data_IF_376145512700
#
_entry.id   IF_376145512700
#
_cell.length_a   1.000
_cell.length_b   1.000
_cell.length_c   1.000
_cell.angle_alpha   90.00
_cell.angle_beta   90.00
_cell.angle_gamma   90.00
#
_symmetry.space_group_name_H-M   'P 1'
#
loop_
_entity.id
_entity.type
_entity.pdbx_description
1 polymer ?
#
# COMPACT_ATOMS: atom_id res chain seq x y z
N UNK A 1 5.48 9.95 -17.29
CA UNK A 1 6.86 8.90 -16.74
C UNK A 1 7.99 10.13 -16.50
N UNK A 2 8.49 10.72 -14.99
CA UNK A 2 9.25 11.04 -15.29
C UNK A 2 10.78 10.63 -15.36
N UNK A 3 11.36 11.10 -15.89
CA UNK A 3 13.13 10.19 -16.56
C UNK A 3 13.81 10.09 -15.25
N UNK A 4 14.37 8.98 -14.90
CA UNK A 4 14.87 8.86 -13.52
C UNK A 4 16.34 9.59 -13.91
N UNK A 5 16.75 10.10 -12.55
CA UNK A 5 17.87 10.36 -12.40
C UNK A 5 18.79 10.18 -11.31
N UNK A 6 20.20 9.61 -11.44
CA UNK A 6 21.37 9.43 -10.75
C UNK A 6 21.31 9.84 -8.99
N UNK A 7 22.03 9.15 -8.18
CA UNK A 7 21.87 9.72 -6.97
C UNK A 7 22.64 11.30 -7.02
N UNK A 8 23.76 11.54 -8.13
CA UNK A 8 24.58 12.57 -8.17
C UNK A 8 23.78 13.67 -8.91
N UNK A 9 22.90 13.42 -9.68
CA UNK A 9 22.03 14.52 -10.35
C UNK A 9 20.88 15.13 -9.12
N UNK A 10 21.07 14.14 -7.87
CA UNK A 10 20.07 14.80 -6.51
C UNK A 10 20.86 15.87 -5.53
N UNK A 11 22.11 15.65 -5.72
CA UNK A 11 23.67 16.66 -5.42
C UNK A 11 23.13 17.65 -6.07
N UNK A 12 23.39 17.90 -6.95
CA UNK A 12 23.18 18.92 -8.20
C UNK A 12 22.33 19.95 -7.42
N UNK A 13 21.02 19.91 -7.04
CA UNK A 13 20.04 20.13 -6.48
C UNK A 13 20.48 21.40 -4.94
N UNK A 14 21.85 20.72 -4.23
CA UNK A 14 22.86 20.86 -3.38
C UNK A 14 23.92 22.11 -3.55
N UNK A 15 24.32 21.57 -5.11
CA UNK A 15 25.47 22.49 -5.26
C UNK A 15 25.14 23.87 -6.15
N UNK A 16 26.06 25.13 -5.54
CA UNK A 16 25.95 26.24 -6.44
C UNK A 16 26.54 26.21 -8.48
N UNK A 17 26.33 27.42 -8.72
CA UNK A 17 26.57 27.57 -10.00
C UNK A 17 28.05 26.62 -10.95
N UNK A 18 29.20 26.72 -9.59
CA UNK A 18 30.41 26.50 -9.99
C UNK A 18 30.41 24.79 -10.04
N UNK A 19 30.19 24.47 -9.26
CA UNK A 19 29.95 22.60 -9.08
C UNK A 19 29.13 21.86 -10.15
N UNK A 20 28.54 22.40 -10.77
CA UNK A 20 27.62 21.56 -11.58
C UNK A 20 28.44 20.96 -12.90
N UNK A 21 29.38 21.57 -13.12
CA UNK A 21 30.10 21.33 -14.63
C UNK A 21 30.75 19.44 -14.57
N UNK A 22 31.31 19.46 -13.42
CA UNK A 22 31.84 18.05 -13.16
C UNK A 22 30.76 16.88 -13.23
N UNK A 23 30.12 17.27 -12.80
CA UNK A 23 28.22 16.07 -12.51
C UNK A 23 28.20 15.71 -13.25
N UNK A 24 27.63 16.80 -14.60
CA UNK A 24 27.23 15.79 -16.16
C UNK A 24 28.15 14.69 -16.67
N UNK A 25 29.15 14.72 -16.08
CA UNK A 25 30.50 13.64 -17.21
C UNK A 25 30.38 12.35 -15.75
N UNK A 26 30.02 12.16 -14.83
CA UNK A 26 30.11 10.65 -13.93
C UNK A 26 29.24 10.27 -14.09
N UNK A 27 29.60 8.86 -14.09
CA UNK A 27 29.13 7.53 -14.41
C UNK A 27 28.47 7.45 -13.03
N UNK A 28 27.13 7.19 -12.78
CA UNK A 28 26.61 6.99 -11.51
C UNK A 28 25.27 6.27 -11.47
N UNK A 29 25.04 5.67 -10.51
CA UNK A 29 23.84 4.72 -10.53
C UNK A 29 22.63 5.34 -10.63
N UNK A 30 21.40 4.87 -11.13
CA UNK A 30 20.63 4.91 -11.21
C UNK A 30 19.08 5.46 -9.89
N UNK A 31 18.35 6.15 -9.68
CA UNK A 31 17.93 6.40 -8.42
C UNK A 31 15.83 6.70 -8.73
N UNK A 32 15.25 5.79 -8.71
CA UNK A 32 13.69 6.36 -8.88
C UNK A 32 13.54 7.17 -7.69
N UNK A 33 13.84 8.57 -8.52
CA UNK A 33 13.13 9.69 -7.75
C UNK A 33 11.36 10.00 -7.69
N UNK A 34 11.06 9.50 -6.62
CA UNK A 34 9.44 10.02 -6.65
C UNK A 34 9.05 10.89 -5.78
N UNK A 35 8.00 11.51 -5.75
CA UNK A 35 7.13 12.73 -5.07
C UNK A 35 7.94 12.63 -3.76
N UNK A 36 7.63 11.51 -2.69
CA UNK A 36 8.60 11.74 -1.44
C UNK A 36 10.00 12.42 -1.50
N UNK A 37 10.95 11.60 -2.32
CA UNK A 37 12.05 12.44 -2.64
C UNK A 37 12.21 13.79 -2.66
N UNK A 38 11.31 13.95 -3.66
CA UNK A 38 11.41 15.57 -4.28
C UNK A 38 10.63 16.14 -3.24
N UNK A 39 9.79 16.60 -2.37
CA UNK A 39 9.45 16.81 -1.53
C UNK A 39 10.42 17.17 -0.06
N UNK A 40 11.07 16.06 0.19
CA UNK A 40 11.82 16.43 1.01
C UNK A 40 13.40 16.90 0.47
N UNK A 41 13.50 17.07 -0.57
CA UNK A 41 14.78 18.05 -1.35
C UNK A 41 14.28 19.20 -1.07
N UNK A 42 13.18 19.50 -1.35
CA UNK A 42 12.45 20.88 -1.67
C UNK A 42 12.33 21.31 0.27
N UNK A 43 12.25 20.71 1.09
CA UNK A 43 12.12 20.77 2.34
C UNK A 43 13.23 21.48 2.87
N UNK A 44 14.50 20.26 2.44
CA UNK A 44 15.80 20.51 3.07
C UNK A 44 16.20 21.72 2.64
N UNK A 45 16.27 22.43 1.06
CA UNK A 45 16.38 23.52 0.60
C UNK A 45 16.14 24.58 1.18
N UNK A 46 14.38 24.86 1.56
CA UNK A 46 13.82 25.46 2.08
C UNK A 46 14.59 25.64 3.42
N UNK A 47 14.94 24.83 4.17
CA UNK A 47 15.23 25.36 5.77
C UNK A 47 17.05 25.93 5.68
N UNK A 48 17.52 25.10 4.81
CA UNK A 48 19.13 26.19 4.43
C UNK A 48 18.89 27.56 4.06
N UNK A 49 18.07 28.22 3.63
CA UNK A 49 17.52 29.29 3.28
C UNK A 49 17.23 30.23 4.57
N UNK A 50 16.15 29.69 5.35
CA UNK A 50 16.09 30.28 6.70
C UNK A 50 16.69 30.03 8.02
N UNK A 51 18.20 29.81 7.77
CA UNK A 51 18.93 30.13 8.51
C UNK A 51 19.32 28.88 9.37
N UNK A 52 18.49 27.93 9.63
CA UNK A 52 18.81 26.47 10.32
C UNK A 52 18.84 26.46 11.73
N UNK A 53 18.12 27.48 12.20
CA UNK A 53 18.27 27.90 13.88
C UNK A 53 17.29 26.35 14.54
N UNK A 54 16.60 25.16 13.79
CA UNK A 54 16.09 24.43 14.58
C UNK A 54 16.09 23.10 14.50
N UNK A 55 16.63 22.14 15.17
CA UNK A 55 16.77 20.50 14.79
C UNK A 55 16.05 19.60 14.20
N UNK A 56 16.19 19.01 13.38
CA UNK A 56 15.68 17.96 11.95
C UNK A 56 13.63 17.70 12.34
N UNK A 57 13.51 17.69 14.14
CA UNK A 57 12.24 17.46 14.60
C UNK A 57 11.08 18.92 14.26
N UNK A 58 11.73 19.87 14.53
CA UNK A 58 11.14 21.33 14.07
C UNK A 58 11.17 21.47 12.65
N UNK A 59 11.60 20.94 11.69
CA UNK A 59 11.77 21.78 10.35
C UNK A 59 10.63 21.60 10.22
N UNK A 60 9.78 20.45 9.60
CA UNK A 60 8.50 20.19 9.04
C UNK A 60 7.06 20.83 9.39
N UNK A 61 7.16 21.59 11.21
CA UNK A 61 6.28 22.11 11.50
C UNK A 61 6.52 23.81 10.94
N UNK A 62 7.45 24.20 11.20
CA UNK A 62 7.50 25.76 10.67
C UNK A 62 7.47 25.81 9.82
N UNK A 63 7.69 24.56 8.54
CA UNK A 63 7.37 25.06 7.27
C UNK A 63 6.01 24.81 6.80
N UNK A 64 5.44 23.56 7.29
CA UNK A 64 3.61 23.54 7.00
C UNK A 64 3.06 24.24 7.55
N UNK A 65 3.41 25.43 8.89
CA UNK A 65 2.79 26.54 9.45
C UNK A 65 2.63 27.53 8.12
N UNK A 66 3.61 27.56 7.27
CA UNK A 66 4.08 28.60 5.96
C UNK A 66 3.45 28.31 4.58
N UNK A 67 3.52 26.61 4.58
CA UNK A 67 3.02 26.34 2.78
C UNK A 67 2.18 25.93 3.52
N UNK A 68 1.37 25.64 4.22
CA UNK A 68 -0.25 25.03 4.70
C UNK A 68 -0.56 23.33 3.51
N UNK A 69 0.05 22.49 3.99
CA UNK A 69 -0.66 21.21 4.01
C UNK A 69 0.24 20.68 2.47
N UNK A 70 0.91 21.71 1.74
CA UNK A 70 1.61 21.10 0.89
C UNK A 70 2.87 19.83 0.48
N UNK A 71 2.64 19.44 1.82
CA UNK A 71 3.73 18.16 2.23
C UNK A 71 2.81 17.01 3.33
N UNK A 72 2.00 17.69 3.43
CA UNK A 72 1.40 15.78 4.80
C UNK A 72 0.97 14.63 3.92
N UNK A 73 1.53 14.32 2.45
CA UNK A 73 1.45 12.83 1.92
C UNK A 73 3.15 11.97 1.99
N UNK A 74 3.87 12.68 2.71
CA UNK A 74 5.27 12.44 1.96
C UNK A 74 5.46 10.62 2.61
N UNK A 75 4.67 10.44 3.95
CA UNK A 75 5.39 9.29 4.32
C UNK A 75 4.49 7.88 3.53
N UNK A 76 2.90 8.70 2.96
CA UNK A 76 2.45 7.62 2.28
C UNK A 76 3.13 7.36 1.22
N UNK A 77 3.59 8.54 0.58
CA UNK A 77 4.03 8.00 -1.09
C UNK A 77 5.32 7.19 -0.74
N UNK A 78 6.47 7.79 0.08
CA UNK A 78 7.19 7.12 0.67
C UNK A 78 7.08 5.31 0.86
N UNK A 79 6.04 5.09 1.18
CA UNK A 79 5.75 3.60 2.22
C UNK A 79 5.19 3.06 0.69
N UNK A 80 4.42 3.87 0.00
CA UNK A 80 3.53 3.17 -1.50
C UNK A 80 4.79 2.32 -2.73
N UNK A 81 6.07 3.52 -2.26
CA UNK A 81 7.09 3.05 -3.14
C UNK A 81 8.54 2.17 -3.00
N UNK A 82 8.15 1.95 -1.73
CA UNK A 82 9.46 1.03 -0.69
C UNK A 82 10.85 1.77 -0.30
N UNK A 83 10.24 3.21 -0.53
CA UNK A 83 11.50 4.06 0.10
C UNK A 83 11.19 4.32 1.59
N UNK A 84 12.45 3.15 2.21
CA UNK A 84 12.70 3.22 3.56
C UNK A 84 12.86 4.22 4.32
N UNK A 85 14.43 4.64 3.57
CA UNK A 85 14.85 5.83 3.87
C UNK A 85 14.53 7.40 3.69
N UNK A 86 13.47 7.55 2.57
CA UNK A 86 12.84 8.51 3.11
C UNK A 86 11.45 8.66 3.49
N UNK A 87 11.30 7.68 4.15
CA UNK A 87 9.95 7.39 5.34
C UNK A 87 10.86 7.75 6.57
N UNK A 88 11.85 7.40 7.00
CA UNK A 88 12.87 7.62 7.66
C UNK A 88 12.60 8.78 8.13
N UNK A 89 13.37 9.43 7.17
CA UNK A 89 13.88 10.76 7.37
C UNK A 89 12.67 12.09 7.25
N UNK A 90 11.31 11.51 6.63
CA UNK A 90 10.33 12.17 6.62
C UNK A 90 10.04 12.04 8.02
N UNK A 91 9.72 10.94 8.86
CA UNK A 91 9.65 10.77 10.51
C UNK A 91 10.09 11.98 10.93
N UNK A 92 11.69 11.55 11.11
CA UNK A 92 12.53 12.41 11.79
C UNK A 92 12.06 14.07 11.71
N UNK A 93 12.06 14.84 10.18
CA UNK A 93 11.85 15.82 10.28
C UNK A 93 10.34 16.20 10.58
N UNK A 94 9.59 15.07 11.72
CA UNK A 94 8.38 15.63 11.79
C UNK A 94 7.18 15.22 10.93
N UNK A 95 7.66 14.75 9.77
CA UNK A 95 6.44 14.55 9.12
C UNK A 95 5.15 13.79 9.77
N UNK A 96 3.91 14.01 9.91
CA UNK A 96 3.04 12.86 10.25
C UNK A 96 2.61 11.54 10.06
N UNK A 97 1.86 10.67 10.36
CA UNK A 97 2.14 9.56 9.84
C UNK A 97 0.16 9.55 8.96
N UNK A 98 -0.46 10.62 8.32
CA UNK A 98 -1.57 10.74 7.44
C UNK A 98 -2.40 10.03 8.02
N UNK A 99 -2.64 9.75 9.50
CA UNK A 99 -4.08 8.90 10.12
C UNK A 99 -3.60 7.18 9.89
N UNK A 100 -2.38 6.52 9.76
CA UNK A 100 -2.10 5.36 9.24
C UNK A 100 -2.17 4.68 8.40
N UNK A 101 -2.13 5.97 7.17
CA UNK A 101 -1.89 5.89 5.61
C UNK A 101 -1.11 4.95 5.36
N UNK A 102 0.10 5.33 5.87
CA UNK A 102 1.40 5.04 5.41
C UNK A 102 1.90 3.29 5.94
N UNK A 103 0.98 2.75 6.98
CA UNK A 103 0.85 1.78 7.60
C UNK A 103 0.15 1.06 6.05
N UNK A 104 -0.95 1.47 5.61
CA UNK A 104 -1.84 1.05 4.54
C UNK A 104 -1.24 0.91 3.35
N UNK A 105 -0.84 1.92 2.62
CA UNK A 105 0.13 2.40 1.79
C UNK A 105 1.30 1.17 1.55
N UNK A 106 1.79 1.42 2.60
CA UNK A 106 3.31 -0.05 2.79
C UNK A 106 2.58 -1.42 2.59
N UNK A 107 1.56 -1.86 3.09
CA UNK A 107 0.86 -3.34 2.80
C UNK A 107 0.53 -3.21 1.39
N UNK A 108 0.20 -2.88 1.17
CA UNK A 108 -0.47 -2.16 -0.31
C UNK A 108 1.15 -2.70 -1.34
N UNK A 109 1.81 -1.69 -1.06
CA UNK A 109 3.51 -1.76 -2.02
C UNK A 109 4.33 -3.06 -1.34
N UNK A 110 3.63 -4.13 -0.89
CA UNK A 110 4.58 -5.26 -0.70
C UNK A 110 5.53 -5.00 0.15
N UNK A 111 5.41 -3.68 1.32
CA UNK A 111 7.25 -3.58 1.78
C UNK A 111 6.87 -3.71 3.03
N UNK A 112 7.38 -5.37 3.47
CA UNK A 112 7.46 -5.60 5.10
C UNK A 112 8.41 -4.13 5.81
N UNK A 113 9.57 -3.67 5.16
CA UNK A 113 10.57 -2.79 5.87
C UNK A 113 9.57 -1.41 6.02
N UNK A 114 9.02 -0.70 5.43
CA UNK A 114 8.27 0.24 5.41
C UNK A 114 6.96 0.04 6.36
N UNK A 115 6.37 -1.42 6.25
CA UNK A 115 5.09 -1.44 7.30
C UNK A 115 5.80 -1.47 8.49
N UNK A 116 6.83 -2.00 8.98
CA UNK A 116 7.18 -2.69 9.98
C UNK A 116 7.88 -1.17 10.75
N UNK A 117 8.79 -0.29 9.99
CA UNK A 117 9.45 1.34 10.38
C UNK A 117 7.96 1.56 11.06
N UNK A 118 6.67 1.93 9.78
CA UNK A 118 5.43 2.98 10.11
C UNK A 118 5.58 2.96 11.77
N UNK A 119 4.81 1.16 11.65
CA UNK A 119 4.09 0.78 13.03
C UNK A 119 5.03 0.89 14.38
N UNK A 120 6.11 0.43 14.34
CA UNK A 120 6.98 0.43 15.57
C UNK A 120 7.68 2.06 15.90
N UNK A 121 6.91 2.76 15.25
CA UNK A 121 7.06 4.17 15.23
C UNK A 121 6.13 5.10 15.21
N UNK A 122 5.01 4.58 15.83
CA UNK A 122 3.62 4.94 16.18
C UNK A 122 2.82 5.07 15.00
N UNK A 123 3.14 4.87 13.51
CA UNK A 123 2.00 4.97 13.12
C UNK A 123 0.77 4.10 13.41
N UNK A 124 -0.39 4.36 13.21
CA UNK A 124 -1.61 3.98 13.31
C UNK A 124 -1.80 2.82 12.73
N UNK A 125 -2.65 1.86 12.80
CA UNK A 125 -3.19 1.12 11.51
C UNK A 125 -4.68 0.67 12.08
N UNK A 126 -5.54 0.06 10.98
CA UNK A 126 -6.50 -0.54 10.96
C UNK A 126 -6.87 -1.36 9.89
N UNK A 127 -8.18 -1.87 9.64
CA UNK A 127 -8.33 -3.41 8.87
C UNK A 127 -8.02 -3.11 7.38
N UNK A 128 -7.94 -1.90 6.82
CA UNK A 128 -7.32 -1.53 5.83
C UNK A 128 -6.05 -1.70 5.60
N UNK A 129 -5.40 -2.17 6.61
CA UNK A 129 -3.73 -2.54 5.97
C UNK A 129 -3.70 -4.02 6.13
N UNK A 130 -4.40 -5.19 7.02
CA UNK A 130 -4.84 -6.01 6.47
C UNK A 130 -5.20 -6.31 5.02
N UNK A 131 -6.30 -5.78 4.56
CA UNK A 131 -6.98 -5.75 3.38
C UNK A 131 -6.53 -5.61 2.31
N UNK A 132 -5.41 -4.20 2.41
CA UNK A 132 -4.37 -4.58 1.28
C UNK A 132 -2.77 -5.22 1.16
N UNK A 133 -2.67 -5.31 2.61
CA UNK A 133 -1.94 -6.72 2.26
C UNK A 133 -2.37 -7.88 2.04
N UNK A 134 -3.76 -8.20 1.72
CA UNK A 134 -4.29 -9.72 1.31
C UNK A 134 -4.72 -9.09 -0.41
N UNK A 135 -4.60 -7.84 -0.83
CA UNK A 135 -4.99 -7.26 -1.99
C UNK A 135 -3.36 -7.23 -2.70
N UNK A 136 -3.12 -7.38 -2.00
CA UNK A 136 -1.34 -7.19 -2.72
C UNK A 136 -0.97 -8.65 -2.81
N UNK A 137 -1.73 -9.43 -2.29
CA UNK A 137 -1.12 -11.20 -2.11
C UNK A 137 0.58 -11.09 -1.18
N UNK A 138 1.08 -9.95 -0.56
CA UNK A 138 1.58 -10.04 0.19
C UNK A 138 1.44 -10.68 1.83
N UNK A 139 1.42 -12.27 1.80
CA UNK A 139 1.12 -12.80 3.04
C UNK A 139 1.62 -12.45 4.29
N UNK A 140 3.44 -12.34 3.85
CA UNK A 140 3.92 -11.90 5.31
C UNK A 140 3.68 -10.07 5.94
N UNK A 141 3.25 -9.41 5.07
CA UNK A 141 3.19 -8.06 5.74
C UNK A 141 1.81 -8.55 6.03
N UNK A 142 0.57 -9.53 5.61
CA UNK A 142 -0.89 -10.01 6.28
C UNK A 142 -0.45 -10.39 7.42
N UNK A 143 0.89 -11.61 7.59
CA UNK A 143 1.35 -12.63 9.03
C UNK A 143 1.57 -11.04 10.13
N UNK A 144 2.48 -10.89 9.84
CA UNK A 144 3.19 -9.51 10.12
C UNK A 144 2.34 -8.20 11.02
N UNK A 145 1.22 -7.93 10.42
CA UNK A 145 0.19 -7.25 10.35
C UNK A 145 -0.68 -7.64 12.08
N UNK A 146 -1.03 -8.82 11.42
CA UNK A 146 -2.25 -10.22 12.24
C UNK A 146 -1.31 -9.96 13.35
N UNK A 147 -0.22 -10.86 13.06
CA UNK A 147 0.48 -10.95 14.30
C UNK A 147 0.33 -9.69 15.95
N UNK A 148 0.48 -8.59 15.59
CA UNK A 148 0.77 -7.71 15.96
C UNK A 148 -0.05 -6.36 16.18
N UNK A 149 -1.29 -7.40 16.12
CA UNK A 149 -2.48 -6.93 16.19
C UNK A 149 -3.28 -6.10 15.66
N UNK A 150 -2.68 -5.76 14.49
CA UNK A 150 -3.92 -5.05 13.50
C UNK A 150 -5.10 -5.83 13.00
N UNK A 151 -6.32 -5.01 13.61
CA UNK A 151 -7.47 -5.43 13.19
C UNK A 151 -7.41 -6.09 11.43
N UNK A 152 -9.00 -6.70 10.94
CA UNK A 152 -9.29 -7.35 9.98
C UNK A 152 -10.50 -7.78 10.15
N UNK A 153 -11.52 -7.42 8.96
CA UNK A 153 -12.72 -7.76 8.85
C UNK A 153 -13.11 -8.74 7.44
N UNK A 154 -14.12 -8.66 7.21
CA UNK A 154 -14.60 -9.66 5.72
C UNK A 154 -14.24 -8.72 4.63
N UNK A 155 -13.50 -7.83 4.27
CA UNK A 155 -12.88 -7.18 3.53
C UNK A 155 -11.38 -7.83 3.29
N UNK A 156 -10.90 -8.11 4.24
CA UNK A 156 -9.41 -8.82 3.82
C UNK A 156 -10.21 -10.40 3.29
N UNK A 157 -10.56 -10.77 3.58
CA UNK A 157 -10.30 -12.48 2.74
C UNK A 157 -11.45 -12.16 1.34
N UNK A 158 -12.38 -10.73 1.20
CA UNK A 158 -12.99 -10.44 0.07
C UNK A 158 -11.85 -9.89 -1.42
N UNK A 159 -11.19 -9.25 -0.41
CA UNK A 159 -9.54 -8.66 -1.93
C UNK A 159 -8.92 -9.93 -1.92
N UNK A 160 -8.44 -10.64 -0.94
CA UNK A 160 -7.51 -12.02 -1.49
C UNK A 160 -8.20 -12.82 -2.41
N UNK A 161 -9.20 -12.92 -2.62
CA UNK A 161 -10.50 -13.61 -3.61
C UNK A 161 -10.59 -12.78 -4.51
N UNK A 162 -10.68 -11.43 -4.42
CA UNK A 162 -10.77 -10.40 -6.17
C UNK A 162 -9.55 -10.79 -6.90
N UNK A 163 -8.38 -10.88 -6.00
CA UNK A 163 -7.42 -10.31 -6.85
C UNK A 163 -6.38 -11.92 -6.75
N UNK A 164 -7.01 -12.97 -6.21
CA UNK A 164 -6.61 -13.97 -6.54
C UNK A 164 -5.30 -15.10 -6.19
N UNK A 165 -5.48 -14.71 -4.73
CA UNK A 165 -4.26 -14.51 -3.63
C UNK A 165 -4.71 -15.46 -2.69
N UNK A 166 -4.86 -16.76 -2.97
CA UNK A 166 -5.51 -17.69 -2.32
C UNK A 166 -4.86 -18.45 -1.00
N UNK A 167 -3.13 -17.85 -0.86
CA UNK A 167 -2.47 -17.81 -0.07
C UNK A 167 -2.71 -17.20 1.01
N UNK A 168 -3.25 -15.58 0.84
CA UNK A 168 -3.38 -14.70 1.80
C UNK A 168 -4.61 -15.14 1.99
N UNK A 169 -5.73 -15.48 1.11
CA UNK A 169 -7.37 -16.11 1.81
C UNK A 169 -7.25 -16.99 2.61
N UNK A 170 -6.57 -18.52 2.78
CA UNK A 170 -6.03 -19.23 3.15
C UNK A 170 -5.75 -18.86 4.61
N UNK A 171 -5.03 -18.56 4.97
CA UNK A 171 -4.19 -18.12 5.98
C UNK A 171 -5.16 -16.93 6.54
N UNK A 172 -6.15 -15.74 6.43
CA UNK A 172 -6.82 -15.32 6.99
C UNK A 172 -7.94 -15.97 7.62
N UNK A 173 -8.36 -16.77 6.33
CA UNK A 173 -9.64 -17.78 7.27
C UNK A 173 -9.22 -18.82 8.51
N UNK A 174 -8.15 -19.28 8.39
CA UNK A 174 -7.64 -20.45 9.33
C UNK A 174 -7.41 -19.93 10.44
N UNK A 175 -6.87 -18.33 10.34
CA UNK A 175 -6.66 -17.64 11.58
C UNK A 175 -8.17 -16.95 12.41
N UNK A 176 -9.10 -17.06 11.34
CA UNK A 176 -10.19 -16.86 11.77
C UNK A 176 -11.00 -15.08 11.69
N UNK A 177 -10.09 -14.84 9.89
CA UNK A 177 -10.87 -13.98 9.88
C UNK A 177 -12.72 -13.82 9.58
N UNK A 178 -13.57 -12.80 9.29
CA UNK A 178 -14.30 -13.31 9.08
C UNK A 178 -14.64 -13.41 7.43
N UNK A 179 -15.52 -13.65 7.07
CA UNK A 179 -15.77 -13.73 5.51
C UNK A 179 -17.46 -13.56 4.91
N UNK A 180 -17.99 -13.08 4.04
CA UNK A 180 -19.34 -13.10 3.97
C UNK A 180 -19.53 -13.56 2.36
N UNK A 181 -20.58 -13.10 1.73
CA UNK A 181 -20.75 -13.37 0.65
C UNK A 181 -20.24 -12.76 -0.86
N UNK A 182 -19.60 -11.63 -0.43
CA UNK A 182 -18.59 -10.58 -1.51
C UNK A 182 -17.19 -11.16 -1.55
N UNK A 183 -17.07 -12.77 -0.42
CA UNK A 183 -15.73 -13.11 -1.12
C UNK A 183 -15.69 -13.95 -2.32
N UNK A 184 -17.04 -14.71 -1.90
CA UNK A 184 -17.48 -15.64 -3.46
C UNK A 184 -17.86 -14.65 -4.66
N UNK A 185 -18.50 -13.67 -4.40
CA UNK A 185 -18.75 -12.79 -5.73
C UNK A 185 -17.51 -12.45 -5.91
N UNK A 186 -16.83 -11.72 -5.05
CA UNK A 186 -15.86 -11.38 -6.18
C UNK A 186 -14.60 -12.17 -6.43
N UNK A 187 -13.96 -12.94 -6.15
CA UNK A 187 -13.38 -14.56 -6.70
C UNK A 187 -13.99 -14.43 -8.30
N UNK A 188 -15.17 -14.23 -8.06
CA UNK A 188 -16.24 -14.79 -9.34
C UNK A 188 -16.17 -13.78 -10.31
N UNK A 189 -16.33 -12.39 -9.75
CA UNK A 189 -15.83 -11.35 -10.69
C UNK A 189 -14.71 -10.93 -11.85
N UNK A 190 -13.43 -11.60 -10.87
CA UNK A 190 -12.33 -11.34 -10.97
C UNK A 190 -11.92 -12.79 -12.01
N UNK A 191 -12.78 -14.14 -12.05
CA UNK A 191 -12.59 -15.06 -12.47
C UNK A 191 -11.60 -16.21 -11.44
N UNK A 192 -11.44 -15.69 -10.55
CA UNK A 192 -10.40 -16.55 -9.55
C UNK A 192 -10.93 -17.55 -8.92
N UNK A 193 -10.91 -19.16 -10.01
CA UNK A 193 -11.72 -19.81 -9.69
C UNK A 193 -11.38 -20.75 -8.06
N UNK A 194 -10.21 -21.05 -8.12
CA UNK A 194 -8.97 -21.63 -6.68
C UNK A 194 -9.89 -20.20 -5.37
N UNK A 195 -9.69 -19.33 -5.80
CA UNK A 195 -10.15 -18.54 -4.49
C UNK A 195 -11.66 -19.20 -4.09
N UNK A 196 -12.61 -18.94 -5.50
CA UNK A 196 -14.45 -19.13 -5.08
C UNK A 196 -14.28 -20.64 -4.70
N UNK A 197 -13.38 -21.89 -5.56
CA UNK A 197 -13.26 -23.32 -4.63
C UNK A 197 -13.15 -23.48 -3.38
N UNK A 198 -12.05 -22.29 -2.55
CA UNK A 198 -11.53 -22.77 -1.70
C UNK A 198 -12.44 -21.98 -0.56
N UNK A 199 -13.62 -20.57 -0.77
CA UNK A 199 -14.13 -20.61 -0.10
C UNK A 199 -15.42 -20.84 0.05
N UNK A 200 -15.93 -22.29 -1.13
CA UNK A 200 -16.97 -22.12 -1.15
C UNK A 200 -17.01 -23.93 -0.19
N UNK A 201 -15.99 -24.51 -0.31
CA UNK A 201 -15.58 -25.95 0.60
C UNK A 201 -15.29 -25.51 1.54
N UNK A 202 -14.92 -24.37 2.30
CA UNK A 202 -14.71 -24.29 3.58
C UNK A 202 -15.80 -23.43 4.15
N UNK A 203 -16.90 -23.23 3.52
CA UNK A 203 -18.38 -22.54 4.48
C UNK A 203 -18.62 -21.30 4.02
N UNK A 204 -17.98 -20.42 3.30
CA UNK A 204 -18.45 -19.32 2.50
C UNK A 204 -19.44 -19.13 2.23
N UNK A 205 -20.30 -17.96 2.82
CA UNK A 205 -21.93 -17.89 2.01
C UNK A 205 -21.34 -17.20 0.67
N UNK A 206 -22.10 -17.64 -0.37
CA UNK A 206 -22.79 -16.85 -1.65
C UNK A 206 -24.72 -16.54 -2.05
N UNK A 207 -24.32 -15.92 -3.02
CA UNK A 207 -25.90 -15.31 -3.63
C UNK A 207 -25.32 -15.10 -4.65
N UNK A 208 -26.63 -14.48 -5.15
CA UNK A 208 -26.95 -14.62 -6.65
C UNK A 208 -25.72 -13.95 -7.72
N UNK A 209 -24.83 -12.93 -7.00
CA UNK A 209 -23.89 -11.96 -7.54
C UNK A 209 -22.83 -12.74 -7.78
N UNK A 210 -22.76 -14.06 -6.89
CA UNK A 210 -21.65 -15.03 -7.69
C UNK A 210 -21.64 -15.35 -8.94
N UNK A 211 -23.08 -15.94 -9.62
CA UNK A 211 -22.89 -16.33 -10.51
C UNK A 211 -23.14 -15.13 -11.60
N UNK A 212 -24.32 -14.29 -10.98
CA UNK A 212 -24.32 -12.81 -11.99
C UNK A 212 -22.89 -12.58 -12.52
N UNK A 213 -22.11 -11.69 -11.64
CA UNK A 213 -20.63 -11.65 -11.94
C UNK A 213 -19.75 -12.47 -12.42
N UNK A 214 -19.63 -13.45 -12.46
CA UNK A 214 -18.95 -14.44 -13.03
C UNK A 214 -19.69 -14.50 -14.84
N UNK A 215 -20.96 -14.43 -14.72
CA UNK A 215 -21.25 -14.72 -16.14
C UNK A 215 -21.19 -13.32 -16.85
N UNK A 216 -21.48 -12.43 -16.43
CA UNK A 216 -21.19 -10.73 -16.65
C UNK A 216 -19.73 -10.25 -17.13
N UNK A 217 -19.00 -11.12 -16.84
CA UNK A 217 -17.90 -10.53 -16.81
C UNK A 217 -16.74 -12.09 -18.17
N UNK A 218 -17.49 -12.87 -18.46
CA UNK A 218 -17.29 -14.06 -19.34
C UNK A 218 -16.25 -15.06 -18.59
N UNK A 219 -16.22 -14.92 -17.20
CA UNK A 219 -15.75 -15.78 -16.22
C UNK A 219 -16.17 -17.53 -16.44
N UNK A 220 -16.19 -18.10 -17.80
CA UNK A 220 -16.88 -19.19 -17.81
C UNK A 220 -17.27 -20.31 -16.81
N UNK A 221 -15.56 -20.75 -16.51
CA UNK A 221 -15.20 -21.56 -15.22
C UNK A 221 -15.75 -21.35 -13.87
N UNK A 222 -15.70 -20.39 -13.69
CA UNK A 222 -16.23 -19.69 -12.34
C UNK A 222 -18.43 -19.99 -12.62
N UNK A 223 -18.48 -19.49 -13.72
CA UNK A 223 -20.02 -19.60 -13.52
C UNK A 223 -20.39 -20.98 -14.24
N UNK A 224 -19.39 -21.76 -14.33
CA UNK A 224 -20.24 -23.17 -14.14
C UNK A 224 -19.83 -23.87 -13.35
N UNK A 225 -19.09 -23.23 -12.53
CA UNK A 225 -18.26 -24.14 -10.97
C UNK A 225 -19.88 -23.40 -9.90
N UNK A 226 -19.90 -22.15 -9.95
CA UNK A 226 -20.95 -21.75 -9.26
C UNK A 226 -22.83 -22.43 -9.52
N UNK A 227 -22.54 -22.45 -11.00
CA UNK A 227 -24.22 -23.45 -11.20
C UNK A 227 -24.13 -24.87 -11.04
N UNK A 228 -23.25 -25.43 -11.23
CA UNK A 228 -22.75 -26.90 -10.76
C UNK A 228 -23.22 -27.11 -9.22
N UNK A 229 -22.49 -26.76 -8.23
CA UNK A 229 -22.83 -26.60 -6.77
C UNK A 229 -23.45 -25.55 -6.28
N UNK A 230 -24.53 -25.47 -6.82
CA UNK A 230 -25.80 -25.07 -6.36
C UNK A 230 -25.84 -23.02 -5.67
N UNK A 231 -25.39 -22.38 -6.46
CA UNK A 231 -25.70 -20.86 -6.53
C UNK A 231 -26.41 -20.65 -6.96
N UNK A 232 -27.17 -19.81 -6.73
CA UNK A 232 -28.59 -18.76 -6.93
C UNK A 232 -28.05 -18.23 -8.09
N UNK A 233 -29.40 -18.29 -8.98
CA UNK A 233 -29.10 -17.63 -10.68
C UNK A 233 -29.92 -16.15 -10.68
N UNK A 234 -30.76 -15.99 -9.86
CA UNK A 234 -32.12 -15.35 -9.95
C UNK A 234 -31.31 -14.19 -8.63
N UNK A 235 -31.64 -13.16 -8.70
CA UNK A 235 -31.53 -11.85 -7.71
C UNK A 235 -33.49 -11.97 -6.87
N UNK A 236 -32.97 -12.41 -5.57
CA UNK A 236 -34.48 -12.14 -4.32
C UNK A 236 -34.90 -10.78 -5.02
N UNK A 237 -36.98 -10.92 -5.09
CA UNK A 237 -37.37 -10.46 -5.52
C UNK A 237 -37.55 -9.60 -4.25
#
# INVERSE_FOLDING_TARGET
MSAPLSLLKTAYNACNKIERNEYCSMETPYVDMRICCWSLFKIIKINKKLNGVNGRKNMYRELNRRFKNKFQRICEMAALSGHIDCLKLAHEMGVGWGNGEACTMAALASDLECLRYAWENGCPWDERTCAYAAESGNLECLKYARENGCPWDEMTCAYAAEWGNLECLKYARENGCPWDERTCAYAAESGNLECLKYARENGCPWDARTYISAAMNLHNACAEYARENGCPTDEPQ
#
